data_IF_102888717213
#
_entry.id   IF_102888717213
#
_cell.length_a   1.000
_cell.length_b   1.000
_cell.length_c   1.000
_cell.angle_alpha   90.00
_cell.angle_beta   90.00
_cell.angle_gamma   90.00
#
_symmetry.space_group_name_H-M   'P 1'
#
loop_
_entity.id
_entity.type
_entity.pdbx_description
1 polymer ?
#
# COMPACT_ATOMS: atom_id res chain seq x y z
N UNK A 1 -18.44 -9.67 -6.06
CA UNK A 1 -19.78 -10.36 -5.88
C UNK A 1 -20.70 -9.45 -4.20
N UNK A 2 -19.85 -9.04 -3.55
CA UNK A 2 -20.79 -8.61 -2.31
C UNK A 2 -21.68 -7.30 -3.04
N UNK A 3 -21.38 -6.18 -3.90
CA UNK A 3 -21.81 -5.41 -4.86
C UNK A 3 -23.16 -5.89 -5.71
N UNK A 4 -23.37 -7.18 -6.20
CA UNK A 4 -24.06 -7.90 -6.63
C UNK A 4 -25.19 -8.39 -6.62
N UNK A 5 -24.83 -8.88 -5.00
CA UNK A 5 -25.72 -9.26 -4.14
C UNK A 5 -26.93 -8.27 -3.78
N UNK A 6 -26.61 -6.83 -3.43
CA UNK A 6 -27.54 -6.05 -2.94
C UNK A 6 -27.93 -6.24 -1.85
N UNK A 7 -26.87 -6.96 -0.92
CA UNK A 7 -26.95 -6.98 0.67
C UNK A 7 -26.00 -5.66 1.07
N UNK A 8 -26.43 -5.22 2.05
CA UNK A 8 -25.90 -3.51 2.49
C UNK A 8 -24.23 -3.95 2.98
N UNK A 9 -23.25 -3.88 2.54
CA UNK A 9 -21.96 -3.82 3.50
C UNK A 9 -21.71 -2.72 3.97
N UNK A 10 -22.13 -2.84 5.67
CA UNK A 10 -22.03 -1.92 6.83
C UNK A 10 -20.72 -1.93 7.58
N UNK A 11 -19.74 -2.56 7.33
CA UNK A 11 -18.38 -2.44 8.21
C UNK A 11 -17.05 -3.51 7.32
N UNK A 12 -16.28 -3.32 6.92
CA UNK A 12 -15.27 -3.47 6.32
C UNK A 12 -13.83 -3.37 6.77
N UNK A 13 -13.06 -4.40 7.00
CA UNK A 13 -11.56 -4.54 7.23
C UNK A 13 -10.96 -4.84 6.35
N UNK A 14 -9.80 -4.23 6.06
CA UNK A 14 -8.13 -4.28 5.19
C UNK A 14 -7.51 -4.44 5.80
N UNK A 15 -6.68 -5.84 6.09
CA UNK A 15 -5.83 -5.81 6.76
C UNK A 15 -4.36 -5.88 6.08
N UNK A 16 -3.48 -5.04 6.31
CA UNK A 16 -1.86 -4.87 5.54
C UNK A 16 -1.78 -3.21 5.02
N UNK A 17 -0.49 -3.11 4.58
CA UNK A 17 0.15 -1.59 4.79
C UNK A 17 0.64 -1.53 3.69
N UNK A 18 0.54 -2.26 2.61
CA UNK A 18 1.14 -2.19 0.85
C UNK A 18 -0.40 -2.06 0.26
N UNK A 19 0.16 -1.86 -1.27
CA UNK A 19 -0.19 -0.96 -2.20
C UNK A 19 -1.84 -1.76 -2.60
N UNK A 20 -1.76 -3.07 -2.35
CA UNK A 20 -3.01 -3.60 -2.46
C UNK A 20 -3.93 -3.38 -1.25
N UNK A 21 -3.61 -3.49 -0.42
CA UNK A 21 -4.56 -2.60 1.55
C UNK A 21 -4.87 -1.78 0.69
N UNK A 22 -4.29 -0.71 0.62
CA UNK A 22 -4.61 0.81 0.71
C UNK A 22 -5.19 1.09 -0.76
N UNK A 23 -5.33 0.33 -1.64
CA UNK A 23 -6.31 0.23 -3.09
C UNK A 23 -7.40 -0.64 -2.45
N UNK A 24 -7.65 -1.52 -1.94
CA UNK A 24 -8.58 -1.95 -1.24
C UNK A 24 -9.46 -0.84 -0.42
N UNK A 25 -8.69 -1.02 0.46
CA UNK A 25 -9.40 0.68 1.34
C UNK A 25 -10.05 1.25 0.47
N UNK A 26 -8.93 2.53 -0.65
CA UNK A 26 -10.01 3.21 -1.53
C UNK A 26 -11.22 2.41 -2.36
N UNK A 27 -11.05 1.15 -3.01
CA UNK A 27 -11.96 0.84 -3.61
C UNK A 27 -13.58 0.95 -2.67
N UNK A 28 -13.09 0.60 -1.49
CA UNK A 28 -14.05 0.47 -0.21
C UNK A 28 -15.42 2.05 -0.14
N UNK A 29 -13.90 2.84 0.12
CA UNK A 29 -14.95 4.23 0.49
C UNK A 29 -15.61 4.55 -1.09
N UNK A 30 -15.23 4.42 -2.69
CA UNK A 30 -15.57 4.66 -3.32
C UNK A 30 -16.98 3.88 -3.51
N UNK A 31 -17.21 2.57 -3.36
CA UNK A 31 -18.07 1.49 -3.70
C UNK A 31 -19.15 1.74 -2.38
N UNK A 32 -18.77 1.85 -1.51
CA UNK A 32 -19.67 1.90 -0.21
C UNK A 32 -19.66 2.75 0.98
N UNK A 33 -20.10 4.24 0.38
CA UNK A 33 -19.99 5.29 0.87
C UNK A 33 -20.45 5.48 2.33
N UNK A 34 -21.72 4.53 2.97
CA UNK A 34 -21.76 4.49 3.93
C UNK A 34 -21.54 3.30 4.87
N UNK A 35 -20.61 2.45 4.41
CA UNK A 35 -19.73 1.74 5.10
C UNK A 35 -18.97 2.44 5.84
N UNK A 36 -18.52 1.41 6.88
CA UNK A 36 -17.21 1.83 8.16
C UNK A 36 -16.29 0.82 7.10
N UNK A 37 -15.21 1.55 6.91
CA UNK A 37 -13.76 0.69 6.41
C UNK A 37 -12.99 1.00 7.20
N UNK A 38 -12.11 -0.08 7.76
CA UNK A 38 -10.95 0.31 8.62
C UNK A 38 -9.76 -0.23 8.08
N UNK A 39 -8.83 0.58 8.43
CA UNK A 39 -7.88 -0.20 7.61
C UNK A 39 -7.08 -0.65 8.99
N UNK A 40 -6.07 -1.90 9.20
CA UNK A 40 -5.46 -2.19 9.92
C UNK A 40 -4.31 -2.91 9.70
N UNK A 41 -2.61 -2.92 10.49
CA UNK A 41 -1.49 -2.88 9.96
C UNK A 41 -0.48 -2.88 10.81
N UNK A 42 0.48 -3.13 11.23
CA UNK A 42 1.15 -3.16 12.35
C UNK A 42 2.07 -2.23 12.08
N UNK A 43 1.97 -1.47 11.02
CA UNK A 43 3.14 0.19 10.68
C UNK A 43 2.56 1.27 11.81
N UNK A 44 3.14 2.31 11.43
CA UNK A 44 2.54 3.43 12.33
C UNK A 44 1.52 4.03 11.18
N UNK A 45 1.74 3.86 9.72
CA UNK A 45 1.02 4.02 8.55
C UNK A 45 1.64 3.82 7.34
N UNK A 46 0.58 3.90 6.28
CA UNK A 46 1.63 3.86 4.69
C UNK A 46 2.81 4.26 4.80
N UNK A 47 3.93 3.62 4.00
CA UNK A 47 4.89 3.77 3.75
C UNK A 47 5.15 4.03 2.15
N UNK A 48 5.34 5.48 1.78
CA UNK A 48 5.34 5.61 0.10
C UNK A 48 6.43 4.51 -0.65
N UNK A 49 6.17 4.10 -1.38
CA UNK A 49 7.30 3.60 -2.50
C UNK A 49 8.75 4.37 -2.84
N UNK A 50 9.50 3.79 -2.38
CA UNK A 50 10.45 4.51 -3.15
C UNK A 50 10.88 4.49 -4.76
N UNK A 51 10.43 5.27 -5.17
CA UNK A 51 10.57 5.27 -7.29
C UNK A 51 11.71 5.90 -7.07
N UNK A 52 12.74 6.33 -6.36
CA UNK A 52 13.45 7.54 -6.88
C UNK A 52 14.77 6.56 -7.88
N UNK A 53 15.05 7.56 -8.89
CA UNK A 53 15.80 6.73 -10.27
C UNK A 53 17.12 6.14 -9.90
N UNK A 54 17.70 6.31 -8.69
CA UNK A 54 18.65 5.13 -8.28
C UNK A 54 18.48 4.11 -7.19
N UNK A 55 17.21 4.39 -6.34
CA UNK A 55 16.73 3.56 -5.65
C UNK A 55 16.12 2.24 -6.88
N UNK A 56 15.85 2.49 -8.10
CA UNK A 56 15.33 1.91 -8.73
C UNK A 56 15.99 1.01 -9.74
N UNK A 57 16.98 1.40 -9.92
CA UNK A 57 17.98 0.44 -10.39
C UNK A 57 18.67 -0.70 -10.08
N UNK A 58 18.18 -1.05 -9.13
CA UNK A 58 17.85 -2.96 -8.18
C UNK A 58 16.92 -3.28 -9.62
N UNK A 59 16.28 -2.74 -10.17
CA UNK A 59 15.23 -3.54 -11.41
C UNK A 59 16.12 -3.29 -12.85
N UNK A 60 17.07 -3.13 -12.57
CA UNK A 60 18.07 -3.06 -14.37
C UNK A 60 18.24 -4.29 -14.73
N UNK A 61 18.38 -4.62 -15.65
CA UNK A 61 18.68 -5.94 -16.39
C UNK A 61 19.99 -6.55 -15.69
N UNK A 62 21.41 -5.38 -15.66
CA UNK A 62 22.45 -6.21 -15.28
C UNK A 62 22.39 -5.98 -13.89
N UNK A 63 21.52 -5.62 -13.21
CA UNK A 63 21.69 -6.04 -11.69
C UNK A 63 21.29 -7.28 -11.49
N UNK A 64 20.43 -8.14 -12.30
CA UNK A 64 20.05 -9.51 -11.80
C UNK A 64 21.77 -10.73 -11.59
N UNK A 65 22.33 -9.74 -12.60
CA UNK A 65 23.75 -11.02 -12.73
C UNK A 65 24.64 -10.21 -11.27
N UNK A 66 24.18 -9.27 -10.93
CA UNK A 66 25.18 -9.07 -9.78
C UNK A 66 24.64 -9.72 -8.60
N UNK A 67 23.35 -9.46 -8.49
CA UNK A 67 22.61 -10.04 -7.22
C UNK A 67 22.86 -11.45 -7.61
N UNK A 68 22.86 -12.34 -8.40
CA UNK A 68 22.52 -13.47 -8.59
C UNK A 68 23.77 -14.40 -8.00
N UNK A 69 25.09 -13.63 -8.57
CA UNK A 69 25.94 -13.57 -8.19
C UNK A 69 27.03 -13.76 -6.52
N UNK A 70 25.89 -12.45 -6.25
CA UNK A 70 26.63 -12.49 -4.79
C UNK A 70 26.27 -13.36 -3.90
N UNK A 71 27.40 -13.31 -2.74
CA UNK A 71 27.15 -13.94 -1.55
C UNK A 71 25.58 -13.41 -0.67
N UNK A 72 25.23 -14.60 0.02
CA UNK A 72 23.61 -14.85 0.55
C UNK A 72 23.97 -13.47 1.24
N UNK A 73 24.86 -13.27 2.28
CA UNK A 73 24.92 -11.86 3.13
C UNK A 73 24.36 -10.41 2.50
N UNK A 74 24.87 -10.41 1.24
CA UNK A 74 25.06 -9.33 0.37
C UNK A 74 23.81 -9.11 -0.17
N UNK A 75 23.30 -10.43 -0.71
CA UNK A 75 21.82 -10.44 -1.49
C UNK A 75 20.78 -9.93 -0.25
N UNK A 76 21.02 -10.15 1.16
CA UNK A 76 20.52 -9.98 1.94
C UNK A 76 20.32 -8.69 2.07
N UNK A 77 21.54 -7.79 2.48
CA UNK A 77 21.64 -6.46 2.44
C UNK A 77 20.82 -5.75 1.24
N UNK A 78 21.01 -6.32 0.00
CA UNK A 78 20.22 -5.70 -0.83
C UNK A 78 18.76 -5.91 -0.94
N UNK A 79 18.13 -6.86 -0.43
CA UNK A 79 16.72 -6.92 -0.23
C UNK A 79 15.97 -5.91 1.04
N UNK A 80 17.12 -5.62 1.98
CA UNK A 80 16.68 -4.92 3.17
C UNK A 80 16.70 -3.65 2.77
N UNK A 81 17.55 -2.48 2.03
CA UNK A 81 17.77 -1.64 1.63
C UNK A 81 17.02 -0.88 0.65
N UNK A 82 16.69 -2.08 -0.56
CA UNK A 82 15.97 -1.69 -1.09
C UNK A 82 14.11 -2.23 -1.13
N UNK A 83 13.96 -2.61 0.44
CA UNK A 83 12.92 -3.11 0.49
C UNK A 83 11.58 -1.74 0.22
N UNK A 84 11.65 -1.09 0.38
CA UNK A 84 11.04 -0.27 0.24
C UNK A 84 10.52 0.31 -0.85
N UNK A 85 11.20 -0.23 -2.15
CA UNK A 85 10.97 -0.23 -3.56
C UNK A 85 9.61 -0.60 -3.78
N UNK A 86 9.29 -1.63 -3.12
CA UNK A 86 8.15 -2.42 -3.28
C UNK A 86 6.90 -3.15 -2.14
N UNK A 87 8.24 -3.63 -1.41
CA UNK A 87 7.72 -4.94 -0.15
C UNK A 87 6.79 -3.83 1.09
N UNK A 88 5.38 -3.92 0.96
CA UNK A 88 5.13 -2.92 2.13
C UNK A 88 4.99 -1.46 2.32
N UNK A 89 4.43 -0.85 0.44
CA UNK A 89 4.65 0.32 0.94
C UNK A 89 3.47 0.85 -0.52
N UNK A 90 3.20 2.00 -0.57
CA UNK A 90 1.83 2.19 -1.18
C UNK A 90 2.37 3.41 -1.92
N UNK A 91 1.70 3.61 -3.58
CA UNK A 91 2.24 4.46 -4.18
C UNK A 91 1.66 6.34 -3.64
N UNK A 92 2.94 6.80 -3.77
CA UNK A 92 2.47 8.22 -2.64
C UNK A 92 0.89 8.79 -3.44
N UNK A 93 0.56 9.17 -4.63
CA UNK A 93 -0.59 10.23 -5.10
C UNK A 93 -1.73 8.96 -4.17
N UNK A 94 -1.72 7.48 -4.20
CA UNK A 94 -2.41 6.77 -3.33
C UNK A 94 -2.63 7.63 -1.70
N UNK A 95 -1.60 7.47 -1.14
CA UNK A 95 -1.86 8.02 0.24
C UNK A 95 -2.31 9.13 0.62
N UNK A 96 -1.74 10.32 -0.62
CA UNK A 96 -2.16 11.52 -0.48
C UNK A 96 -3.72 11.24 -0.71
N UNK A 97 -4.28 10.80 -1.65
CA UNK A 97 -5.80 9.98 -1.74
C UNK A 97 -6.23 9.87 -0.49
N UNK A 98 -5.78 9.01 -0.43
CA UNK A 98 -6.91 8.31 1.06
C UNK A 98 -6.67 9.21 2.44
N UNK A 99 -5.39 10.06 2.63
CA UNK A 99 -5.06 11.07 3.51
C UNK A 99 -6.25 11.86 3.46
N UNK A 100 -6.45 12.85 2.32
CA UNK A 100 -7.74 13.76 1.60
C UNK A 100 -8.69 13.13 2.28
N UNK A 101 -8.57 11.69 1.78
CA UNK A 101 -10.91 10.78 2.26
C UNK A 101 -11.14 10.89 3.81
N UNK A 102 -9.63 10.48 4.15
CA UNK A 102 -10.11 10.28 5.89
C UNK A 102 -10.24 11.96 6.66
N UNK A 103 -9.43 12.80 5.92
CA UNK A 103 -9.63 14.01 6.30
C UNK A 103 -11.01 14.66 6.19
N UNK A 104 -11.93 14.34 4.76
CA UNK A 104 -13.03 14.87 4.62
C UNK A 104 -13.96 14.17 5.75
N UNK A 105 -13.76 12.80 5.62
CA UNK A 105 -14.87 12.08 6.33
C UNK A 105 -14.96 12.90 8.20
N UNK A 106 -13.67 12.79 8.85
CA UNK A 106 -13.70 13.49 9.81
C UNK A 106 -13.96 15.04 10.21
N UNK A 107 -13.99 15.72 9.15
CA UNK A 107 -14.48 17.18 8.78
C UNK A 107 -16.30 16.86 8.74
N UNK A 108 -16.59 16.24 8.17
CA UNK A 108 -18.02 15.46 8.42
C UNK A 108 -18.00 15.04 9.06
N UNK A 109 -17.90 14.61 10.45
CA UNK A 109 -17.73 13.77 11.52
C UNK A 109 -18.18 12.74 11.82
N UNK A 110 -18.24 11.52 10.57
CA UNK A 110 -18.19 10.16 10.11
C UNK A 110 -16.93 9.43 10.12
N UNK A 111 -15.99 9.66 10.72
CA UNK A 111 -14.68 9.08 11.34
C UNK A 111 -15.11 7.79 11.77
#
# INVERSE_FOLDING_TARGET
ELARSGAPVRRAVVLGAGQSAAESVDYLHRTFPDAEVCSVFAKYGYTPADDSPFANRVFDPDAVDVYFSAPSQVKQSLLDYHRSTNYSVVDMDLIESLYATAYREKVAGRE
#
